data_IF_121763751169
#
_entry.id   IF_121763751169
#
_cell.length_a   1.000
_cell.length_b   1.000
_cell.length_c   1.000
_cell.angle_alpha   90.00
_cell.angle_beta   90.00
_cell.angle_gamma   90.00
#
_symmetry.space_group_name_H-M   'P 1'
#
loop_
_entity.id
_entity.type
_entity.pdbx_description
1 polymer ?
#
# COMPACT_ATOMS: atom_id res chain seq x y z
N UNK A 1 1.37 12.71 -25.20
CA UNK A 1 1.12 13.41 -23.60
C UNK A 1 0.39 12.24 -22.21
N UNK A 2 -0.87 11.30 -23.16
CA UNK A 2 -1.30 10.48 -22.42
C UNK A 2 -0.26 9.18 -21.89
N UNK A 3 0.66 8.96 -22.41
CA UNK A 3 1.44 8.00 -22.42
C UNK A 3 2.41 8.56 -21.71
N UNK A 4 3.56 9.97 -21.04
CA UNK A 4 4.17 9.74 -20.33
C UNK A 4 3.33 10.31 -19.13
N UNK A 5 2.12 10.72 -18.78
CA UNK A 5 1.19 10.85 -17.64
C UNK A 5 1.73 9.22 -16.75
N UNK A 6 0.73 8.68 -18.00
CA UNK A 6 0.87 6.68 -17.61
C UNK A 6 2.01 6.45 -17.36
N UNK A 7 3.31 6.59 -17.53
CA UNK A 7 4.67 6.32 -16.98
C UNK A 7 4.59 7.17 -16.09
N UNK A 8 4.74 8.48 -15.57
CA UNK A 8 4.90 8.71 -14.45
C UNK A 8 3.94 8.45 -13.32
N UNK A 9 2.60 8.09 -13.13
CA UNK A 9 1.80 6.80 -12.76
C UNK A 9 2.62 5.85 -12.05
N UNK A 10 3.06 5.31 -13.02
CA UNK A 10 3.85 3.48 -12.78
C UNK A 10 4.46 3.88 -12.21
N UNK A 11 6.13 4.50 -12.25
CA UNK A 11 7.12 5.19 -12.07
C UNK A 11 6.73 5.50 -10.39
N UNK A 12 5.80 6.47 -10.02
CA UNK A 12 5.12 6.89 -8.75
C UNK A 12 5.52 5.46 -8.01
N UNK A 13 4.30 4.02 -8.62
CA UNK A 13 3.76 3.31 -7.39
C UNK A 13 5.07 2.63 -7.61
N UNK A 14 5.93 2.11 -8.40
CA UNK A 14 6.94 1.51 -8.44
C UNK A 14 8.01 1.94 -7.10
N UNK A 15 8.01 3.50 -7.19
CA UNK A 15 8.97 4.02 -6.21
C UNK A 15 8.62 3.80 -4.91
N UNK A 16 6.98 4.01 -4.46
CA UNK A 16 6.08 3.70 -3.17
C UNK A 16 6.57 2.30 -3.08
N UNK A 17 6.24 1.22 -3.53
CA UNK A 17 6.55 -0.04 -3.31
C UNK A 17 7.96 -0.42 -2.97
N UNK A 18 9.08 0.03 -3.46
CA UNK A 18 10.15 -0.57 -3.41
C UNK A 18 10.98 0.61 -2.04
N UNK A 19 10.28 1.23 -1.70
CA UNK A 19 10.85 1.90 -0.37
C UNK A 19 10.23 1.37 0.63
N UNK A 20 8.67 0.46 0.74
CA UNK A 20 8.25 -0.49 1.64
C UNK A 20 8.61 -1.82 1.66
N UNK A 21 9.50 -2.15 0.98
CA UNK A 21 10.18 -3.10 0.99
C UNK A 21 11.70 -3.25 -0.20
N UNK A 22 12.26 -3.54 0.79
CA UNK A 22 14.22 -2.91 0.36
C UNK A 22 14.68 -4.83 0.22
N UNK A 23 13.77 -5.53 0.43
CA UNK A 23 13.85 -7.08 0.08
C UNK A 23 14.56 -7.73 -1.00
N UNK A 24 15.27 -8.83 -1.48
CA UNK A 24 14.98 -9.23 -2.46
C UNK A 24 14.27 -9.80 -3.23
N UNK A 25 12.89 -9.71 -2.78
CA UNK A 25 11.77 -10.54 -3.00
C UNK A 25 11.27 -9.51 -4.19
N UNK A 26 10.51 -10.28 -5.24
CA UNK A 26 9.28 -9.75 -6.35
C UNK A 26 8.26 -8.80 -4.95
N UNK A 27 8.02 -7.81 -5.51
CA UNK A 27 7.22 -6.46 -5.15
C UNK A 27 6.07 -6.61 -5.63
N UNK A 28 4.83 -6.66 -5.92
CA UNK A 28 3.11 -6.18 -6.50
C UNK A 28 3.02 -4.93 -6.36
N UNK A 29 2.73 -4.63 -8.05
CA UNK A 29 2.02 -3.77 -8.64
C UNK A 29 0.74 -3.98 -8.51
N UNK A 30 -0.22 -3.60 -7.95
CA UNK A 30 -1.79 -3.81 -7.88
C UNK A 30 -1.93 -2.39 -9.20
N UNK A 31 -3.06 -3.21 -9.95
CA UNK A 31 -3.42 -2.54 -11.36
C UNK A 31 -4.17 -2.27 -11.14
N UNK A 32 -5.21 -2.87 -10.08
CA UNK A 32 -6.50 -2.07 -9.91
C UNK A 32 -6.70 -0.88 -8.79
N UNK A 33 -4.91 -0.39 -8.09
CA UNK A 33 -5.50 0.61 -7.45
C UNK A 33 -6.14 2.23 -7.74
N UNK A 34 -6.10 2.59 -6.88
CA UNK A 34 -6.60 3.96 -7.04
C UNK A 34 -6.26 4.89 -8.02
N UNK A 35 -4.29 4.71 -8.26
CA UNK A 35 -4.13 5.47 -8.80
C UNK A 35 -3.46 5.45 -10.46
N UNK A 36 -3.63 3.40 -10.46
CA UNK A 36 -3.77 3.40 -12.05
C UNK A 36 -4.99 2.59 -12.82
N UNK A 37 -5.71 2.51 -11.81
CA UNK A 37 -7.48 2.08 -12.47
C UNK A 37 -7.82 2.73 -13.59
N UNK A 38 -7.44 3.67 -13.93
CA UNK A 38 -7.82 4.34 -15.34
C UNK A 38 -6.97 4.12 -16.44
N UNK A 39 -5.88 3.15 -16.23
CA UNK A 39 -5.17 3.07 -17.17
C UNK A 39 -4.92 1.58 -17.85
N UNK A 40 -5.62 1.42 -18.89
CA UNK A 40 -5.34 0.20 -19.18
C UNK A 40 -4.04 -0.84 -19.38
N UNK A 41 -4.60 -1.96 -18.91
CA UNK A 41 -4.15 -3.22 -18.39
C UNK A 41 -2.27 -3.32 -19.14
N UNK A 42 -2.56 -3.28 -20.70
CA UNK A 42 -2.02 -3.89 -21.67
C UNK A 42 -0.80 -2.44 -21.83
N UNK A 43 -1.68 -0.79 -21.40
CA UNK A 43 -0.26 0.46 -21.44
C UNK A 43 0.72 -0.17 -20.28
N UNK A 44 -0.09 -0.76 -19.17
CA UNK A 44 0.86 -0.86 -17.62
C UNK A 44 1.82 -1.76 -18.48
N UNK A 45 1.44 -2.77 -18.92
CA UNK A 45 2.35 -4.20 -19.22
C UNK A 45 3.74 -3.84 -20.02
N UNK A 46 3.17 -2.46 -21.09
CA UNK A 46 3.77 -2.13 -21.75
C UNK A 46 4.98 -1.36 -21.60
N UNK A 47 4.31 -0.17 -20.81
CA UNK A 47 5.68 0.58 -19.94
C UNK A 47 6.48 -0.39 -19.11
N UNK A 48 6.26 -1.33 -17.93
CA UNK A 48 6.80 -2.00 -17.58
C UNK A 48 8.20 -2.61 -18.26
N UNK A 49 7.41 -3.71 -19.17
CA UNK A 49 8.08 -4.01 -20.39
C UNK A 49 9.44 -3.57 -20.73
N UNK A 50 9.39 -1.84 -21.01
CA UNK A 50 10.38 -1.21 -21.51
C UNK A 50 11.47 -1.24 -20.47
N UNK A 51 10.78 -0.47 -19.19
CA UNK A 51 12.00 -0.49 -18.24
C UNK A 51 12.74 -1.98 -18.02
N UNK A 52 12.05 -3.10 -18.28
CA UNK A 52 12.76 -4.61 -17.90
C UNK A 52 13.70 -4.25 -18.92
N UNK A 53 13.51 -4.01 -20.35
CA UNK A 53 14.36 -3.96 -21.67
C UNK A 53 15.76 -3.09 -21.83
N UNK A 54 15.37 -1.97 -20.64
CA UNK A 54 16.31 -1.54 -20.43
C UNK A 54 16.99 -1.84 -19.02
N UNK A 55 16.89 -3.02 -18.49
CA UNK A 55 17.47 -3.57 -17.41
C UNK A 55 17.27 -3.14 -15.77
N UNK A 56 16.24 -1.68 -16.05
CA UNK A 56 15.39 -1.23 -14.69
C UNK A 56 14.78 -1.52 -13.57
N UNK A 57 14.09 -2.51 -13.76
CA UNK A 57 13.55 -3.91 -13.37
C UNK A 57 13.18 -4.78 -13.68
N UNK A 58 12.99 -6.29 -12.90
CA UNK A 58 12.29 -7.31 -13.36
C UNK A 58 10.97 -7.83 -13.19
N UNK A 59 10.32 -8.11 -14.38
CA UNK A 59 8.74 -8.71 -14.34
C UNK A 59 9.32 -9.89 -14.04
N UNK A 60 8.05 -10.56 -12.78
CA UNK A 60 7.73 -11.72 -12.17
C UNK A 60 6.54 -12.05 -12.65
N UNK A 61 5.73 -12.73 -12.26
CA UNK A 61 4.49 -13.32 -12.39
C UNK A 61 3.49 -11.97 -12.27
N UNK A 62 2.86 -11.88 -13.43
CA UNK A 62 1.52 -11.59 -13.72
C UNK A 62 0.45 -11.99 -13.83
N UNK A 63 -0.55 -11.51 -13.15
CA UNK A 63 -1.66 -12.18 -12.57
C UNK A 63 -2.87 -11.14 -13.09
N UNK A 64 -3.62 -11.50 -14.09
CA UNK A 64 -4.75 -10.68 -14.20
C UNK A 64 -6.46 -11.99 -14.35
N UNK A 65 -6.70 -11.49 -13.14
CA UNK A 65 -7.89 -12.20 -12.55
C UNK A 65 -9.03 -12.49 -13.73
N UNK A 66 -9.22 -13.42 -14.13
CA UNK A 66 -10.65 -13.39 -15.05
C UNK A 66 -11.59 -13.27 -13.66
N UNK A 67 -12.89 -12.82 -14.29
CA UNK A 67 -14.43 -12.50 -12.88
C UNK A 67 -14.50 -14.23 -12.88
N UNK A 68 -14.17 -14.71 -12.21
CA UNK A 68 -14.62 -16.00 -11.64
C UNK A 68 -16.25 -15.57 -11.42
N UNK A 69 -17.04 -15.85 -12.27
CA UNK A 69 -18.43 -15.99 -12.33
C UNK A 69 -19.02 -17.44 -11.53
N UNK A 70 -18.72 -17.73 -9.54
CA UNK A 70 -18.95 -18.67 -8.97
C UNK A 70 -19.83 -18.45 -8.40
N UNK A 71 -21.38 -19.26 -8.77
CA UNK A 71 -22.64 -18.89 -8.10
C UNK A 71 -22.20 -19.71 -7.04
N UNK A 72 -21.92 -19.68 -6.02
CA UNK A 72 -21.73 -20.19 -4.42
C UNK A 72 -22.18 -19.70 -3.20
N UNK A 73 -23.74 -20.17 -2.40
CA UNK A 73 -23.88 -19.81 -1.20
C UNK A 73 -22.59 -19.27 -0.14
N UNK A 74 -21.51 -19.74 -0.47
CA UNK A 74 -20.42 -19.94 0.95
C UNK A 74 -19.25 -19.59 0.37
N UNK A 75 -18.72 -19.12 -1.38
CA UNK A 75 -17.44 -18.00 -1.38
C UNK A 75 -17.35 -17.38 -1.18
N UNK A 76 -16.39 -17.10 0.36
CA UNK A 76 -15.78 -16.08 0.72
C UNK A 76 -15.26 -15.09 -0.47
N UNK A 77 -15.40 -13.91 -1.49
CA UNK A 77 -15.11 -13.61 -2.37
C UNK A 77 -13.46 -13.18 -1.59
N UNK A 78 -12.66 -13.56 -1.96
CA UNK A 78 -11.36 -12.89 -2.10
C UNK A 78 -10.91 -12.25 -3.50
N UNK A 79 -11.42 -11.05 -3.49
CA UNK A 79 -11.11 -10.21 -4.44
C UNK A 79 -9.91 -10.53 -5.63
N UNK A 80 -9.90 -11.06 -6.30
CA UNK A 80 -9.05 -11.43 -7.41
C UNK A 80 -8.33 -10.43 -8.03
N UNK A 81 -7.34 -9.50 -6.99
CA UNK A 81 -6.77 -8.66 -7.33
C UNK A 81 -5.39 -8.87 -8.31
N UNK A 82 -5.69 -7.76 -9.64
CA UNK A 82 -4.76 -7.65 -10.77
C UNK A 82 -3.24 -7.23 -10.33
N UNK A 83 -2.10 -7.98 -10.33
CA UNK A 83 -1.42 -8.02 -10.03
C UNK A 83 0.16 -7.96 -10.78
N UNK A 84 1.34 -6.86 -10.63
CA UNK A 84 1.95 -7.44 -11.41
C UNK A 84 2.97 -7.41 -10.59
N UNK A 85 4.06 -8.44 -10.42
CA UNK A 85 5.39 -9.04 -9.44
C UNK A 85 6.59 -8.14 -10.40
N UNK A 86 7.21 -7.49 -9.89
CA UNK A 86 8.56 -6.84 -10.23
C UNK A 86 9.47 -6.65 -9.44
N UNK A 87 10.51 -6.93 -9.49
CA UNK A 87 11.93 -6.92 -8.34
C UNK A 87 12.93 -6.58 -9.72
N UNK A 88 13.79 -6.48 -8.43
CA UNK A 88 15.51 -5.81 -9.07
C UNK A 88 15.30 -4.02 -9.61
N UNK A 89 14.60 -3.49 -8.93
CA UNK A 89 14.55 -2.22 -9.36
C UNK A 89 15.90 -1.38 -9.35
N UNK A 90 15.86 -0.80 -10.03
CA UNK A 90 17.10 0.56 -10.03
C UNK A 90 16.63 1.79 -9.65
N UNK A 91 16.24 2.06 -8.07
CA UNK A 91 15.15 2.98 -7.59
C UNK A 91 15.94 4.38 -7.80
N UNK A 92 17.01 4.76 -7.66
CA UNK A 92 17.51 5.92 -8.53
C UNK A 92 17.15 6.49 -9.18
N UNK A 93 16.96 5.43 -10.76
CA UNK A 93 17.14 5.49 -11.91
C UNK A 93 15.08 5.94 -12.03
N UNK A 94 15.22 5.50 -11.09
CA UNK A 94 12.73 5.89 -11.25
C UNK A 94 13.14 6.70 -10.30
N UNK A 95 13.71 7.42 -9.54
CA UNK A 95 13.57 8.58 -8.87
C UNK A 95 13.76 10.08 -9.82
N UNK A 96 14.99 9.50 -10.69
CA UNK A 96 15.27 10.77 -11.73
C UNK A 96 14.28 10.82 -12.88
N UNK A 97 13.80 9.77 -13.22
CA UNK A 97 13.03 9.24 -14.25
C UNK A 97 11.62 10.34 -13.53
N UNK A 98 10.83 9.71 -12.30
CA UNK A 98 9.84 10.70 -11.81
C UNK A 98 9.73 12.33 -12.23
N UNK A 99 11.16 12.88 -11.18
CA UNK A 99 11.54 14.50 -11.11
C UNK A 99 11.09 14.97 -12.43
N UNK A 100 11.64 13.94 -13.45
CA UNK A 100 11.49 14.83 -15.27
C UNK A 100 10.20 14.43 -15.66
N UNK A 101 9.47 14.00 -15.02
CA UNK A 101 8.16 13.50 -15.26
C UNK A 101 7.28 14.29 -14.29
N UNK A 102 6.83 14.55 -13.19
CA UNK A 102 6.51 14.96 -11.89
C UNK A 102 5.81 15.53 -12.27
N UNK A 103 6.03 17.03 -13.41
CA UNK A 103 5.26 17.87 -13.91
C UNK A 103 4.12 17.55 -14.56
N UNK A 104 4.01 16.21 -15.08
CA UNK A 104 2.78 15.59 -15.74
C UNK A 104 1.78 15.34 -15.20
N UNK A 105 1.55 14.92 -14.03
CA UNK A 105 0.85 14.27 -12.97
C UNK A 105 0.47 15.81 -12.18
N UNK A 106 -0.02 16.96 -12.63
CA UNK A 106 -0.93 17.97 -12.21
C UNK A 106 -0.79 17.99 -10.75
N UNK A 107 -0.21 17.00 -9.61
CA UNK A 107 0.02 17.63 -8.65
C UNK A 107 1.87 18.13 -8.34
N UNK A 108 1.08 19.21 -8.40
CA UNK A 108 3.27 19.63 -7.96
C UNK A 108 2.88 19.98 -6.25
N UNK A 109 3.46 18.82 -5.43
CA UNK A 109 3.97 19.14 -4.43
C UNK A 109 5.90 18.67 -4.42
N UNK A 110 6.62 20.07 -5.25
CA UNK A 110 7.46 19.79 -5.15
C UNK A 110 7.42 21.06 -3.37
N UNK A 111 7.88 19.90 -2.50
CA UNK A 111 8.28 20.17 -1.48
C UNK A 111 9.37 19.31 -1.69
N UNK A 112 10.68 20.10 -1.32
CA UNK A 112 11.95 19.47 -0.46
C UNK A 112 11.57 19.97 0.91
N UNK A 113 10.66 19.61 1.62
CA UNK A 113 10.37 19.87 3.03
C UNK A 113 9.25 18.95 3.46
N UNK A 114 10.03 18.33 4.52
CA UNK A 114 8.76 17.52 5.56
C UNK A 114 7.61 16.74 4.50
N UNK A 115 7.69 15.39 4.23
CA UNK A 115 7.34 14.76 3.08
C UNK A 115 6.21 14.25 4.43
N UNK A 116 5.17 15.00 4.14
CA UNK A 116 3.86 14.20 5.29
C UNK A 116 2.95 13.39 4.43
N UNK A 117 3.12 12.22 5.34
CA UNK A 117 2.34 11.12 4.89
C UNK A 117 1.23 10.80 5.91
N UNK A 118 0.26 10.11 5.55
CA UNK A 118 -1.12 10.31 6.56
C UNK A 118 -1.89 8.27 6.03
N UNK A 119 -2.30 8.16 7.01
CA UNK A 119 -3.43 6.43 7.25
C UNK A 119 -4.80 7.11 6.93
N UNK A 120 -5.43 6.79 5.84
CA UNK A 120 -6.89 7.06 5.98
C UNK A 120 -7.89 5.70 5.96
N UNK A 121 -8.65 5.59 6.88
CA UNK A 121 -9.45 3.94 6.97
C UNK A 121 -11.32 4.84 6.51
N UNK A 122 -11.31 3.87 5.14
CA UNK A 122 -12.69 4.15 4.96
C UNK A 122 -13.77 3.03 5.54
N UNK A 123 -15.63 3.98 4.94
CA UNK A 123 -16.02 2.71 5.45
C UNK A 123 -16.22 1.49 5.27
N UNK A 124 -15.48 1.12 4.19
CA UNK A 124 -15.58 -0.31 3.00
C UNK A 124 -14.28 -0.95 3.71
N UNK A 125 -13.50 -0.46 5.01
CA UNK A 125 -12.60 -1.11 5.51
C UNK A 125 -11.29 -1.18 5.19
N UNK A 126 -11.05 -0.25 3.39
CA UNK A 126 -9.73 0.30 2.92
C UNK A 126 -8.59 0.82 3.93
N UNK A 127 -7.48 0.50 3.81
CA UNK A 127 -6.37 1.33 5.05
C UNK A 127 -5.36 2.11 3.58
N UNK A 128 -5.99 2.85 3.45
CA UNK A 128 -4.77 4.07 2.66
C UNK A 128 -4.07 4.55 3.15
N UNK A 129 -2.30 4.57 2.53
CA UNK A 129 -1.60 5.93 2.54
C UNK A 129 -2.23 6.62 1.72
N UNK A 130 -1.68 7.67 2.27
CA UNK A 130 -1.86 9.18 1.47
C UNK A 130 -3.21 9.00 0.13
N UNK A 131 -4.20 8.31 0.84
CA UNK A 131 -5.80 8.05 0.08
C UNK A 131 -5.17 7.71 -1.20
N UNK A 132 -4.32 7.17 -1.69
CA UNK A 132 -3.95 6.55 -3.24
C UNK A 132 -3.29 5.44 -3.05
N UNK A 133 -2.41 4.44 -1.71
CA UNK A 133 -1.95 3.73 -2.15
C UNK A 133 -2.74 2.43 -0.74
N UNK A 134 -3.31 1.26 -1.46
CA UNK A 134 -4.31 0.64 -0.27
C UNK A 134 -3.10 -0.45 0.35
N UNK A 135 -2.90 0.15 1.63
CA UNK A 135 -2.49 -1.09 2.46
C UNK A 135 -2.33 -2.43 2.80
N UNK A 136 -4.08 -2.44 3.32
CA UNK A 136 -4.76 -3.73 3.55
C UNK A 136 -6.39 -3.47 3.13
N UNK A 137 -6.94 -4.81 3.06
CA UNK A 137 -8.21 -4.53 3.56
C UNK A 137 -8.64 -5.47 4.42
N UNK A 138 -8.57 -5.33 5.97
CA UNK A 138 -9.40 -6.09 6.65
C UNK A 138 -10.80 -6.97 6.53
N UNK A 139 -11.19 -8.27 6.71
CA UNK A 139 -12.28 -9.02 6.94
C UNK A 139 -13.32 -8.43 7.78
N UNK A 140 -14.33 -7.82 7.30
CA UNK A 140 -15.45 -7.67 8.14
C UNK A 140 -15.93 -7.81 9.33
N UNK A 141 -15.60 -7.52 10.54
CA UNK A 141 -15.39 -8.01 12.26
C UNK A 141 -14.48 -8.96 12.27
N UNK A 142 -13.25 -8.87 11.98
CA UNK A 142 -12.53 -9.67 12.00
C UNK A 142 -11.39 -9.16 13.06
N UNK A 143 -10.69 -9.66 13.88
CA UNK A 143 -9.84 -8.94 14.73
C UNK A 143 -9.17 -7.73 14.45
N UNK A 144 -8.56 -8.08 13.47
CA UNK A 144 -7.50 -7.16 12.38
C UNK A 144 -8.67 -5.64 12.05
N UNK A 145 -9.58 -5.51 11.94
CA UNK A 145 -10.81 -4.96 11.58
C UNK A 145 -11.09 -4.12 12.86
N UNK A 146 -11.68 -4.55 13.99
CA UNK A 146 -12.02 -4.31 15.54
C UNK A 146 -10.92 -3.67 15.54
N UNK A 147 -9.53 -3.99 15.97
CA UNK A 147 -8.25 -3.64 16.12
C UNK A 147 -7.94 -2.27 15.28
N UNK A 148 -7.87 -2.08 14.33
CA UNK A 148 -7.67 -1.18 13.66
C UNK A 148 -8.74 -0.21 13.89
N UNK A 149 -9.93 -0.12 13.65
CA UNK A 149 -10.71 0.75 13.49
C UNK A 149 -10.68 1.63 14.94
N UNK A 150 -10.69 0.54 16.20
CA UNK A 150 -10.54 0.86 17.97
C UNK A 150 -9.05 2.22 17.62
N UNK A 151 -8.10 1.51 16.65
CA UNK A 151 -6.60 2.66 17.46
C UNK A 151 -6.93 4.04 16.29
N UNK A 152 -7.83 3.38 14.80
CA UNK A 152 -7.84 4.28 14.40
C UNK A 152 -8.84 6.32 14.70
N UNK A 153 -10.26 5.71 15.24
CA UNK A 153 -10.94 6.30 16.34
C UNK A 153 -10.23 7.09 17.41
N UNK A 154 -9.43 6.78 18.01
CA UNK A 154 -8.47 7.06 19.29
C UNK A 154 -6.89 7.25 19.15
N UNK A 155 -6.86 8.05 17.41
CA UNK A 155 -5.42 8.31 16.67
C UNK A 155 -5.34 9.40 18.09
N UNK A 156 -3.58 9.31 17.99
CA UNK A 156 -2.93 10.33 19.43
C UNK A 156 -3.05 9.89 20.56
N UNK A 157 -3.48 8.83 21.18
CA UNK A 157 -3.87 8.58 22.29
C UNK A 157 -3.21 7.15 22.41
N UNK A 158 -2.04 6.92 23.92
CA UNK A 158 -1.65 5.84 23.74
C UNK A 158 -2.70 5.28 24.43
N UNK A 159 -2.59 3.53 24.24
CA UNK A 159 -3.94 2.69 24.88
C UNK A 159 -2.90 1.10 25.02
N UNK A 160 -3.80 1.00 26.26
CA UNK A 160 -2.98 0.21 26.96
C UNK A 160 -2.82 -1.19 25.96
N UNK A 161 -2.51 -2.33 25.94
CA UNK A 161 -2.96 -3.07 25.17
C UNK A 161 -3.49 -4.53 26.21
N UNK A 162 -4.13 -4.28 27.39
CA UNK A 162 -4.73 -4.86 28.24
C UNK A 162 -6.50 -4.39 27.79
N UNK A 163 -6.27 -3.05 27.37
CA UNK A 163 -7.60 -2.41 26.90
C UNK A 163 -8.03 -3.29 25.70
N UNK A 164 -7.09 -3.19 24.98
CA UNK A 164 -7.59 -4.12 23.34
C UNK A 164 -7.84 -5.41 23.71
N UNK A 165 -6.89 -6.29 24.52
CA UNK A 165 -7.57 -7.82 25.02
C UNK A 165 -9.08 -7.55 25.34
N UNK A 166 -9.37 -6.03 26.17
CA UNK A 166 -10.65 -6.80 26.67
C UNK A 166 -12.40 -6.51 26.10
N UNK A 167 -11.51 -5.07 25.66
CA UNK A 167 -12.44 -4.16 24.75
C UNK A 167 -13.26 -4.70 23.31
N UNK A 168 -11.81 -5.76 22.94
CA UNK A 168 -11.89 -5.90 21.47
C UNK A 168 -11.17 -7.48 20.71
N UNK A 169 -11.53 -7.84 22.42
CA UNK A 169 -10.89 -9.69 22.53
C UNK A 169 -10.04 -10.03 21.67
N UNK A 170 -9.17 -9.00 21.80
CA UNK A 170 -7.65 -9.30 21.13
C UNK A 170 -7.11 -10.33 21.17
N UNK A 171 -7.20 -11.63 20.84
CA UNK A 171 -6.41 -13.08 20.97
C UNK A 171 -4.50 -12.70 20.47
N UNK A 172 -4.35 -12.27 19.05
CA UNK A 172 -3.28 -11.93 18.76
C UNK A 172 -2.04 -11.26 19.38
N UNK A 173 -0.82 -11.75 19.78
CA UNK A 173 -0.27 -10.41 20.26
C UNK A 173 -0.39 -9.15 19.02
N UNK A 174 -0.04 -7.75 19.21
CA UNK A 174 -0.39 -6.31 18.22
C UNK A 174 0.29 -6.49 17.23
N UNK A 175 1.98 -7.15 17.61
CA UNK A 175 3.13 -7.16 16.61
C UNK A 175 2.36 -8.51 14.79
N UNK A 176 2.24 -8.67 15.22
CA UNK A 176 1.22 -10.15 14.36
C UNK A 176 -0.07 -8.85 13.85
N UNK A 177 -0.68 -8.59 14.43
CA UNK A 177 -2.20 -7.68 13.99
C UNK A 177 -1.63 -6.91 13.29
N UNK A 178 -0.76 -6.00 13.12
CA UNK A 178 -0.40 -4.64 12.43
C UNK A 178 0.93 -5.19 11.15
N UNK A 179 1.33 -6.76 11.05
CA UNK A 179 2.25 -7.13 10.51
C UNK A 179 0.76 -7.82 9.06
N UNK A 180 -0.44 -8.36 9.86
CA UNK A 180 -1.33 -8.65 8.60
C UNK A 180 -2.29 -7.48 8.20
N UNK A 181 -1.86 -6.17 8.53
CA UNK A 181 -2.58 -4.78 8.32
C UNK A 181 -1.42 -4.56 7.31
N UNK A 182 -0.50 -4.79 6.92
CA UNK A 182 0.28 -4.37 5.93
C UNK A 182 1.69 -3.74 6.68
N UNK A 183 1.34 -2.92 7.59
CA UNK A 183 1.98 -2.29 9.05
C UNK A 183 3.65 -2.95 9.21
N UNK A 184 4.53 -2.87 8.09
CA UNK A 184 6.00 -3.77 8.27
C UNK A 184 6.89 -2.70 8.29
N UNK A 185 7.98 -2.78 8.93
CA UNK A 185 9.47 -2.05 9.03
C UNK A 185 9.23 -0.72 9.06
N UNK A 186 9.09 0.16 8.46
CA UNK A 186 9.42 1.60 7.99
C UNK A 186 7.76 2.30 8.52
N UNK A 187 6.76 2.04 7.38
CA UNK A 187 5.61 2.02 7.73
C UNK A 187 4.88 1.76 8.98
N UNK A 188 5.42 0.55 9.64
CA UNK A 188 5.14 0.39 11.32
C UNK A 188 5.56 1.38 12.31
N UNK A 189 6.83 1.69 12.21
CA UNK A 189 7.78 2.29 12.96
C UNK A 189 7.28 3.99 13.00
N UNK A 190 6.81 4.05 11.25
CA UNK A 190 6.28 5.73 11.28
C UNK A 190 4.97 5.96 11.86
N UNK A 191 3.98 5.20 11.50
CA UNK A 191 2.78 5.53 12.04
C UNK A 191 2.22 4.88 13.86
N UNK A 192 2.99 3.86 14.20
CA UNK A 192 2.62 3.32 15.60
C UNK A 192 4.00 3.20 16.34
N UNK A 193 3.92 3.94 17.90
CA UNK A 193 4.96 3.60 18.71
C UNK A 193 4.29 2.47 19.36
N UNK A 194 5.09 1.32 19.64
CA UNK A 194 4.78 0.08 20.29
C UNK A 194 6.01 -0.10 21.08
N UNK A 195 5.35 0.25 22.29
CA UNK A 195 5.57 -0.67 24.11
C UNK A 195 5.31 -2.15 24.31
N UNK A 196 6.01 -2.53 25.10
CA UNK A 196 5.86 -3.72 25.60
C UNK A 196 4.51 -3.97 26.40
N UNK A 197 3.96 -2.74 26.95
CA UNK A 197 2.58 -2.35 27.58
C UNK A 197 1.38 -1.57 26.76
N UNK A 198 1.81 -0.92 26.00
CA UNK A 198 0.98 0.39 25.23
C UNK A 198 1.04 0.18 23.47
N UNK A 199 -0.05 0.73 22.96
CA UNK A 199 0.35 1.08 21.39
C UNK A 199 0.10 2.71 21.16
N UNK A 200 0.68 3.40 20.92
CA UNK A 200 -0.17 4.75 20.01
C UNK A 200 -0.43 4.84 18.78
N UNK A 201 -1.16 5.10 17.96
CA UNK A 201 -1.20 5.36 16.40
C UNK A 201 -1.32 6.38 16.26
N UNK A 202 -0.35 6.87 15.15
CA UNK A 202 -0.13 8.41 14.74
C UNK A 202 -0.93 8.22 13.53
N UNK A 203 -2.28 8.95 12.89
CA UNK A 203 -3.25 9.54 11.48
C UNK A 203 -2.40 9.93 10.67
N UNK A 204 -1.58 10.80 10.80
CA UNK A 204 -0.53 11.80 10.70
C UNK A 204 1.14 11.75 10.73
N UNK A 205 2.11 11.51 9.89
CA UNK A 205 3.15 12.26 10.13
C UNK A 205 4.18 12.86 9.42
N UNK A 206 5.09 13.35 9.65
CA UNK A 206 5.72 14.21 8.46
C UNK A 206 7.12 13.62 8.73
N UNK A 207 8.23 13.66 7.69
CA UNK A 207 9.34 12.74 7.46
C UNK A 207 10.41 13.45 7.03
#
# INVERSE_FOLDING_TARGET
MKYERNKALIIEQVINIARIDSSKSFLKIFIDSSSLKDIDPDDILGILNQFQNDGKLKIGKTFFGNQLNIKGPWDLIKEQRHYIEVGRIEIEYFEEEFLKLSHLIGDASQSTGDKEFFILYTSDRRILLNGKIEIAQPDFNSENDLVFKYLYERSGREIPLSELKSKIHMRKPIDKVLTNLGFVKGLRSAFFDVNKTTIKFKKKVVL
#
